data_IF_843101533456
#
_entry.id   IF_843101533456
#
_cell.length_a   1.000
_cell.length_b   1.000
_cell.length_c   1.000
_cell.angle_alpha   90.00
_cell.angle_beta   90.00
_cell.angle_gamma   90.00
#
_symmetry.space_group_name_H-M   'P 1'
#
loop_
_entity.id
_entity.type
_entity.pdbx_description
1 polymer ?
#
# COMPACT_ATOMS: atom_id res chain seq x y z
N UNK A 1 -8.58 6.07 -40.42
CA UNK A 1 -7.44 6.08 -40.18
C UNK A 1 -6.68 6.93 -39.64
N UNK A 2 -7.04 8.40 -39.45
CA UNK A 2 -6.88 8.79 -38.07
C UNK A 2 -7.63 9.16 -36.87
N UNK A 3 -8.94 8.88 -37.20
CA UNK A 3 -9.39 8.39 -35.41
C UNK A 3 -8.92 7.26 -34.87
N UNK A 4 -8.37 6.26 -35.61
CA UNK A 4 -8.18 4.45 -35.38
C UNK A 4 -6.53 5.30 -34.64
N UNK A 5 -5.85 6.10 -34.64
CA UNK A 5 -4.40 6.36 -34.82
C UNK A 5 -4.86 7.05 -33.48
N UNK A 6 -6.14 8.39 -33.27
CA UNK A 6 -5.88 9.28 -32.31
C UNK A 6 -6.36 8.13 -31.00
N UNK A 7 -7.40 7.37 -30.98
CA UNK A 7 -7.91 6.32 -30.22
C UNK A 7 -6.38 5.22 -29.38
N UNK A 8 -5.73 4.92 -30.55
CA UNK A 8 -4.53 3.95 -29.77
C UNK A 8 -3.89 5.31 -29.26
N UNK A 9 -3.35 6.07 -29.31
CA UNK A 9 -2.75 6.89 -28.89
C UNK A 9 -3.29 7.53 -27.24
N UNK A 10 -4.77 7.83 -27.58
CA UNK A 10 -5.48 8.33 -26.14
C UNK A 10 -5.28 6.99 -25.48
N UNK A 11 -5.40 5.29 -25.58
CA UNK A 11 -5.44 4.35 -24.71
C UNK A 11 -3.82 4.08 -24.39
N UNK A 12 -2.83 4.85 -24.65
CA UNK A 12 -1.26 4.63 -24.92
C UNK A 12 -1.53 5.70 -23.41
N UNK A 13 -1.89 7.15 -23.63
CA UNK A 13 -1.82 7.80 -22.25
C UNK A 13 -2.30 7.31 -21.14
N UNK A 14 -3.51 6.75 -21.27
CA UNK A 14 -4.69 6.36 -20.18
C UNK A 14 -3.82 4.77 -19.55
N UNK A 15 -2.89 4.53 -20.39
CA UNK A 15 -2.50 3.23 -19.63
C UNK A 15 -1.40 3.70 -18.57
N UNK A 16 -0.99 4.68 -18.75
CA UNK A 16 -0.35 5.28 -17.17
C UNK A 16 -0.59 5.17 -16.26
N UNK A 17 -1.92 5.44 -16.30
CA UNK A 17 -2.86 5.51 -14.95
C UNK A 17 -3.40 4.18 -14.67
N UNK A 18 -2.74 3.20 -14.99
CA UNK A 18 -2.73 1.73 -14.67
C UNK A 18 -1.50 1.37 -14.09
N UNK A 19 -0.57 2.05 -14.51
CA UNK A 19 0.65 1.78 -13.74
C UNK A 19 0.51 2.12 -12.17
N UNK A 20 -0.20 3.24 -12.16
CA UNK A 20 0.11 3.37 -10.34
C UNK A 20 -0.83 1.78 -9.55
N UNK A 21 0.22 0.81 -9.81
CA UNK A 21 0.20 -0.36 -9.04
C UNK A 21 0.75 -0.01 -7.26
N UNK A 22 -0.16 0.41 -6.78
CA UNK A 22 -0.14 0.74 -5.58
C UNK A 22 -1.04 0.75 -4.55
N UNK A 23 -2.01 -0.26 -3.64
CA UNK A 23 -2.98 0.17 -2.82
C UNK A 23 -2.21 0.77 -1.82
N UNK A 24 -3.55 1.54 -1.93
CA UNK A 24 -3.43 2.90 -0.49
C UNK A 24 -2.56 2.24 0.99
N UNK A 25 -2.40 1.25 1.33
CA UNK A 25 -1.64 0.26 2.38
C UNK A 25 -0.57 0.21 1.31
N UNK A 26 0.68 1.02 2.87
CA UNK A 26 2.08 0.46 2.81
C UNK A 26 2.37 -1.54 2.44
N UNK A 27 3.04 -1.95 2.35
CA UNK A 27 3.67 -3.55 2.35
C UNK A 27 3.64 -3.86 3.84
N UNK A 28 2.96 -5.31 3.86
CA UNK A 28 3.47 -5.66 5.11
C UNK A 28 4.61 -5.90 5.67
N UNK A 29 5.49 -5.71 6.90
CA UNK A 29 6.47 -5.77 7.36
C UNK A 29 6.93 -7.18 7.31
N UNK A 30 8.61 -7.73 7.01
CA UNK A 30 8.40 -8.98 7.60
C UNK A 30 8.65 -9.32 9.36
N UNK A 31 8.40 -10.95 9.38
CA UNK A 31 8.20 -11.38 10.65
C UNK A 31 9.77 -10.80 11.35
N UNK A 32 10.94 -10.63 10.79
CA UNK A 32 12.12 -10.40 11.24
C UNK A 32 11.85 -8.70 11.74
N UNK A 33 11.43 -7.92 10.70
CA UNK A 33 11.05 -6.79 11.00
C UNK A 33 9.95 -6.24 12.05
N UNK A 34 8.98 -6.99 12.07
CA UNK A 34 7.70 -6.81 12.88
C UNK A 34 8.18 -6.87 14.20
N UNK A 35 9.47 -8.04 14.74
CA UNK A 35 9.93 -8.22 15.94
C UNK A 35 11.27 -7.00 16.36
N UNK A 36 11.70 -6.65 15.12
CA UNK A 36 12.57 -5.66 15.84
C UNK A 36 11.41 -4.30 16.39
N UNK A 37 10.22 -4.05 15.90
CA UNK A 37 10.01 -2.82 16.11
C UNK A 37 8.65 -3.13 16.93
N UNK A 38 8.36 -4.37 17.49
CA UNK A 38 7.70 -4.40 18.77
C UNK A 38 8.64 -4.55 19.59
N UNK A 39 10.10 -4.94 19.72
CA UNK A 39 11.24 -4.43 20.59
C UNK A 39 11.05 -3.00 21.05
N UNK A 40 11.37 -2.41 20.02
CA UNK A 40 11.54 -0.96 20.02
C UNK A 40 10.05 -0.30 20.34
N UNK A 41 9.35 -0.88 20.03
CA UNK A 41 7.73 -0.34 21.06
C UNK A 41 7.65 -0.79 22.49
N UNK A 42 8.37 -1.78 22.79
CA UNK A 42 8.40 -2.48 24.17
C UNK A 42 9.33 -1.45 25.21
N UNK A 43 10.09 -0.58 24.38
CA UNK A 43 11.07 0.64 25.07
C UNK A 43 10.90 1.65 24.79
N UNK A 44 9.44 1.82 24.65
CA UNK A 44 8.23 3.52 24.59
C UNK A 44 9.16 4.09 23.37
N UNK A 45 8.91 3.44 21.88
CA UNK A 45 9.82 4.35 20.80
C UNK A 45 8.27 4.75 20.66
N UNK A 46 8.35 5.81 20.38
CA UNK A 46 6.76 6.34 19.63
C UNK A 46 6.33 5.96 18.18
N UNK A 47 7.73 5.85 17.36
CA UNK A 47 8.09 5.81 16.02
C UNK A 47 7.31 4.43 15.64
N UNK A 48 8.13 3.31 16.81
CA UNK A 48 7.66 2.21 16.48
C UNK A 48 6.26 1.72 16.60
N UNK A 49 5.35 2.70 17.54
CA UNK A 49 4.23 2.47 17.36
C UNK A 49 3.39 2.87 16.04
N UNK A 50 3.86 3.68 15.77
CA UNK A 50 3.15 4.86 14.87
C UNK A 50 3.15 3.60 13.14
N UNK A 51 4.62 3.22 13.21
CA UNK A 51 5.24 1.95 11.76
C UNK A 51 4.04 0.91 12.27
N UNK A 52 3.99 0.70 12.96
CA UNK A 52 3.62 -0.73 12.99
C UNK A 52 1.94 -0.87 13.17
N UNK A 53 1.22 0.67 13.51
CA UNK A 53 -0.41 0.80 13.57
C UNK A 53 -0.57 0.57 11.60
N UNK A 54 0.14 2.19 10.96
CA UNK A 54 0.52 2.36 9.82
C UNK A 54 0.55 0.92 8.73
N UNK A 55 1.42 -0.30 9.15
CA UNK A 55 1.35 -1.17 8.19
C UNK A 55 0.45 -2.07 8.76
N UNK A 56 -0.35 -1.87 9.65
CA UNK A 56 -1.03 -3.21 9.64
C UNK A 56 -2.69 -2.74 9.66
N UNK A 57 -2.89 -1.74 9.08
CA UNK A 57 -4.29 -0.62 8.56
C UNK A 57 -4.88 -1.57 8.14
N UNK A 58 -4.00 -2.25 7.06
CA UNK A 58 -4.76 -3.16 5.83
C UNK A 58 -5.42 -3.89 6.59
N UNK A 59 -4.97 -4.59 7.60
CA UNK A 59 -6.00 -5.96 8.74
C UNK A 59 -7.06 -5.40 8.92
N UNK A 60 -7.23 -4.09 9.61
CA UNK A 60 -8.30 -3.81 9.80
C UNK A 60 -9.28 -3.32 8.83
N UNK A 61 -9.02 -2.56 7.39
CA UNK A 61 -9.43 -2.83 6.73
C UNK A 61 -10.59 -4.44 6.11
N UNK A 62 -9.52 -5.23 6.07
CA UNK A 62 -9.66 -6.14 5.69
C UNK A 62 -10.99 -6.68 6.46
N UNK A 63 -10.90 -6.74 7.93
CA UNK A 63 -11.76 -7.18 9.25
C UNK A 63 -13.05 -6.59 9.39
N UNK A 64 -13.37 -5.21 8.74
CA UNK A 64 -14.69 -4.58 8.51
C UNK A 64 -15.22 -4.97 7.46
N UNK A 65 -14.51 -5.20 5.92
CA UNK A 65 -14.90 -5.88 4.90
C UNK A 65 -15.46 -7.32 5.10
N UNK A 66 -15.03 -7.98 5.75
CA UNK A 66 -15.54 -9.49 6.33
C UNK A 66 -16.63 -9.61 7.19
N UNK A 67 -16.59 -8.78 7.95
CA UNK A 67 -17.84 -8.37 9.38
C UNK A 67 -19.19 -8.00 8.41
#
# INVERSE_FOLDING_TARGET
MLSAALLLFANTLLFSLRLSGGGSFPKPLSAAEEREWLARYAQGDPEARNVLIERNLRLVAHIINKG
#
